data_IF_630991604017
#
_entry.id   IF_630991604017
#
_cell.length_a   1.000
_cell.length_b   1.000
_cell.length_c   1.000
_cell.angle_alpha   90.00
_cell.angle_beta   90.00
_cell.angle_gamma   90.00
#
_symmetry.space_group_name_H-M   'P 1'
#
loop_
_entity.id
_entity.type
_entity.pdbx_description
1 polymer ?
#
# COMPACT_ATOMS: atom_id res chain seq x y z
N UNK A 1 31.89 -36.51 13.99
CA UNK A 1 31.00 -35.30 13.91
C UNK A 1 30.13 -35.41 12.92
N UNK A 2 28.93 -35.51 13.20
CA UNK A 2 27.69 -35.73 12.90
C UNK A 2 27.03 -34.53 12.00
N UNK A 3 26.95 -34.48 10.97
CA UNK A 3 26.96 -33.26 10.11
C UNK A 3 25.65 -32.58 10.99
N UNK A 4 25.39 -31.29 11.45
CA UNK A 4 23.78 -30.63 11.53
C UNK A 4 22.88 -31.19 10.68
N UNK A 5 22.02 -31.69 10.75
CA UNK A 5 20.93 -31.99 10.01
C UNK A 5 20.54 -29.98 10.18
N UNK A 6 20.53 -29.42 9.01
CA UNK A 6 19.87 -28.08 8.88
C UNK A 6 17.96 -28.17 8.48
N UNK A 7 17.57 -27.57 9.54
CA UNK A 7 16.11 -27.84 9.23
C UNK A 7 15.87 -27.74 7.71
N UNK A 8 14.75 -28.22 7.39
CA UNK A 8 14.51 -27.80 6.51
C UNK A 8 13.67 -26.11 6.34
N UNK A 9 13.90 -25.23 5.31
CA UNK A 9 13.69 -24.41 5.23
C UNK A 9 12.51 -23.73 4.92
N UNK A 10 11.11 -24.01 5.52
CA UNK A 10 10.16 -23.84 4.93
C UNK A 10 9.23 -22.57 4.75
N UNK A 11 9.76 -21.36 5.26
CA UNK A 11 9.29 -20.28 5.10
C UNK A 11 10.15 -19.19 4.76
N UNK A 12 9.49 -18.21 4.28
CA UNK A 12 10.15 -17.12 3.59
C UNK A 12 9.79 -15.62 3.79
N UNK A 13 10.90 -14.52 3.52
CA UNK A 13 10.72 -13.03 4.13
C UNK A 13 10.61 -12.67 2.88
N UNK A 14 10.00 -11.65 2.61
CA UNK A 14 9.85 -10.70 1.53
C UNK A 14 9.55 -8.93 1.63
N UNK A 15 10.32 -8.35 0.81
CA UNK A 15 9.28 -7.22 0.93
C UNK A 15 8.47 -7.45 -0.29
N UNK A 16 7.12 -7.02 -0.44
CA UNK A 16 5.77 -6.57 -1.04
C UNK A 16 6.12 -4.96 -1.43
N UNK A 17 5.64 -5.05 -2.89
CA UNK A 17 5.71 -3.39 -3.32
C UNK A 17 4.80 -3.37 -4.15
N UNK A 18 3.98 -2.20 -3.19
CA UNK A 18 2.43 -1.98 -4.53
C UNK A 18 1.73 -0.96 -4.83
N UNK A 19 0.91 -0.64 -6.00
CA UNK A 19 1.40 0.55 -6.70
C UNK A 19 2.68 0.79 -7.54
N UNK A 20 2.41 1.52 -8.47
CA UNK A 20 3.19 2.18 -9.63
C UNK A 20 4.33 2.62 -8.95
N UNK A 21 4.11 3.56 -8.38
CA UNK A 21 4.66 4.71 -8.16
C UNK A 21 6.16 5.50 -9.29
N UNK A 22 5.42 5.97 -10.37
CA UNK A 22 5.71 6.73 -10.98
C UNK A 22 5.64 8.28 -11.07
N UNK A 23 6.12 8.64 -10.53
CA UNK A 23 6.46 10.06 -10.13
C UNK A 23 6.40 10.71 -11.81
N UNK A 24 6.69 10.67 -12.98
CA UNK A 24 6.33 10.85 -14.11
C UNK A 24 5.02 10.83 -14.91
N UNK A 25 4.22 10.24 -14.22
CA UNK A 25 2.56 10.37 -14.39
C UNK A 25 1.52 10.82 -13.05
N UNK A 26 2.79 11.57 -12.02
CA UNK A 26 1.69 12.36 -11.32
C UNK A 26 1.80 11.08 -9.76
N UNK A 27 2.08 9.65 -10.30
CA UNK A 27 1.89 8.89 -8.57
C UNK A 27 2.46 9.52 -7.47
N UNK A 28 2.39 8.99 -6.27
CA UNK A 28 3.07 9.14 -5.05
C UNK A 28 3.95 7.80 -5.42
N UNK A 29 5.06 7.65 -3.88
CA UNK A 29 5.75 6.34 -4.29
C UNK A 29 5.44 5.32 -3.81
N UNK A 30 5.57 4.27 -4.51
CA UNK A 30 4.91 2.92 -4.37
C UNK A 30 4.89 2.41 -2.91
N UNK A 31 3.94 1.79 -2.27
CA UNK A 31 3.65 1.63 -0.91
C UNK A 31 4.59 0.05 -0.80
N UNK A 32 5.25 -0.03 0.80
CA UNK A 32 5.53 -1.29 0.87
C UNK A 32 5.39 -1.81 2.13
N UNK A 33 5.63 -3.02 2.16
CA UNK A 33 5.62 -4.13 3.48
C UNK A 33 6.11 -5.13 3.77
N UNK A 34 6.57 -5.50 5.00
CA UNK A 34 7.23 -6.76 5.09
C UNK A 34 6.27 -8.19 5.28
N UNK A 35 6.50 -9.17 4.04
CA UNK A 35 5.74 -10.25 3.89
C UNK A 35 6.64 -11.45 5.26
N UNK A 36 5.86 -12.11 5.77
CA UNK A 36 6.51 -13.54 6.25
C UNK A 36 5.34 -14.45 5.69
N UNK A 37 5.88 -15.57 5.42
CA UNK A 37 5.16 -16.72 4.46
C UNK A 37 5.84 -18.46 5.03
N UNK A 38 4.88 -19.68 4.69
CA UNK A 38 5.36 -20.15 4.01
C UNK A 38 4.91 -20.88 2.84
N UNK A 39 6.91 -21.30 2.27
CA UNK A 39 6.90 -21.68 0.96
C UNK A 39 5.67 -22.23 0.41
N UNK A 40 4.88 -21.97 -0.44
CA UNK A 40 3.37 -22.54 -1.04
C UNK A 40 2.53 -22.27 -0.89
N UNK A 41 2.59 -21.43 0.14
CA UNK A 41 1.21 -20.82 1.22
C UNK A 41 0.40 -19.70 -0.08
N UNK A 42 -1.00 -19.33 0.14
CA UNK A 42 -1.72 -18.53 -0.98
C UNK A 42 -1.84 -17.09 -0.03
N UNK A 43 -1.82 -17.10 1.25
CA UNK A 43 -1.34 -16.07 1.92
C UNK A 43 -0.16 -15.81 3.25
N UNK A 44 0.28 -14.27 3.50
CA UNK A 44 1.27 -14.14 4.76
C UNK A 44 1.14 -13.25 5.35
N UNK A 45 1.88 -13.00 6.41
CA UNK A 45 1.64 -12.43 7.72
C UNK A 45 2.56 -10.87 6.99
N UNK A 46 1.78 -10.17 6.64
CA UNK A 46 2.14 -8.85 6.53
C UNK A 46 2.34 -7.94 7.69
N UNK A 47 3.54 -6.95 7.78
CA UNK A 47 3.86 -6.19 8.71
C UNK A 47 3.98 -5.06 7.78
N UNK A 48 3.31 -3.81 8.05
CA UNK A 48 3.44 -2.64 7.54
C UNK A 48 2.51 -1.40 8.19
N UNK A 49 3.20 0.09 8.33
CA UNK A 49 2.55 0.92 8.28
C UNK A 49 1.36 1.52 7.50
N UNK A 50 0.04 2.09 7.77
CA UNK A 50 -0.94 2.79 7.15
C UNK A 50 -1.14 4.05 7.54
N UNK A 51 -1.34 5.23 6.74
CA UNK A 51 -1.96 6.25 7.24
C UNK A 51 -3.66 6.69 6.38
N UNK A 52 -4.67 6.26 7.68
CA UNK A 52 -5.81 5.59 7.61
C UNK A 52 -6.19 7.03 7.24
N UNK A 53 -5.69 8.23 8.08
CA UNK A 53 -6.44 9.11 8.24
C UNK A 53 -5.88 10.24 7.67
N UNK A 54 -4.70 10.59 6.54
CA UNK A 54 -4.20 11.74 5.92
C UNK A 54 -3.28 12.28 7.42
N UNK A 55 -3.06 12.13 8.17
CA UNK A 55 -2.40 12.67 9.40
C UNK A 55 -1.54 11.93 9.96
N UNK A 56 -1.45 10.60 10.45
CA UNK A 56 -0.53 9.78 10.91
C UNK A 56 -0.69 8.49 10.61
N UNK A 57 0.64 7.98 10.77
CA UNK A 57 1.01 6.40 10.20
C UNK A 57 0.02 5.59 11.49
N UNK A 58 -0.22 4.39 11.09
CA UNK A 58 -0.48 3.08 12.16
C UNK A 58 0.15 2.09 11.80
N UNK A 59 1.16 0.92 12.60
CA UNK A 59 1.40 -0.45 12.40
C UNK A 59 0.00 -1.13 12.27
N UNK A 60 -0.14 -1.82 11.29
CA UNK A 60 -1.03 -2.48 10.73
C UNK A 60 -1.36 -3.69 10.49
N UNK A 61 -0.47 -4.76 10.90
CA UNK A 61 -0.26 -6.20 11.04
C UNK A 61 -1.22 -7.02 10.53
N UNK A 62 -1.42 -7.66 9.67
CA UNK A 62 -2.70 -8.47 9.10
C UNK A 62 -2.22 -9.63 7.99
N UNK A 63 -2.96 -10.82 8.02
CA UNK A 63 -3.13 -11.73 6.99
C UNK A 63 -3.49 -11.11 5.79
N UNK A 64 -2.88 -11.50 4.90
CA UNK A 64 -2.86 -10.57 3.28
C UNK A 64 -3.34 -11.71 2.04
N UNK A 65 -3.41 -11.46 1.32
CA UNK A 65 -2.88 -12.70 -0.22
C UNK A 65 -1.20 -12.60 -0.70
N UNK A 66 -0.89 -13.49 -0.83
CA UNK A 66 0.57 -13.43 -0.87
C UNK A 66 0.61 -13.06 -2.73
N UNK A 67 -0.09 -13.40 -3.32
CA UNK A 67 -0.05 -13.67 -4.83
C UNK A 67 -1.24 -12.95 -5.51
N UNK A 68 -2.22 -12.83 -5.26
CA UNK A 68 -3.53 -12.41 -6.16
C UNK A 68 -4.12 -11.50 -5.31
N UNK A 69 -3.26 -10.50 -5.15
CA UNK A 69 -3.46 -8.90 -4.70
C UNK A 69 -3.42 -8.25 -6.06
N UNK A 70 -4.20 -7.23 -6.91
CA UNK A 70 -4.66 -6.59 -7.97
C UNK A 70 -3.91 -5.42 -7.87
N UNK A 71 -3.24 -5.14 -6.69
CA UNK A 71 -2.92 -3.48 -6.57
C UNK A 71 -0.68 -4.39 -6.03
N UNK A 72 -0.84 -5.05 -6.33
CA UNK A 72 0.65 -6.26 -5.88
C UNK A 72 1.67 -5.88 -7.00
N UNK A 73 2.58 -4.88 -7.39
CA UNK A 73 3.32 -5.02 -8.77
C UNK A 73 4.62 -6.52 -8.25
N UNK A 74 4.87 -6.68 -7.39
CA UNK A 74 5.74 -8.04 -6.92
C UNK A 74 6.65 -7.81 -5.73
N UNK A 75 7.32 -8.84 -5.50
CA UNK A 75 8.42 -8.60 -4.15
C UNK A 75 9.69 -8.97 -4.46
N UNK A 76 10.28 -9.05 -3.71
CA UNK A 76 12.00 -9.04 -3.56
C UNK A 76 12.06 -9.84 -2.48
N UNK A 77 12.59 -11.37 -2.61
CA UNK A 77 12.45 -12.35 -1.36
C UNK A 77 13.91 -11.78 -0.81
N UNK A 78 14.09 -11.67 0.65
CA UNK A 78 15.47 -11.47 1.03
C UNK A 78 16.09 -12.76 1.94
N UNK A 79 15.14 -14.05 2.65
CA UNK A 79 15.34 -14.73 3.35
C UNK A 79 14.72 -16.20 2.96
N UNK A 80 15.15 -17.11 3.36
CA UNK A 80 14.40 -18.50 3.76
C UNK A 80 14.80 -18.88 4.94
N UNK A 81 14.02 -19.43 5.61
CA UNK A 81 14.43 -19.96 7.08
C UNK A 81 13.52 -20.83 7.75
N UNK A 82 13.66 -21.92 8.91
CA UNK A 82 12.58 -22.83 9.27
C UNK A 82 11.30 -22.52 10.04
N UNK A 83 10.84 -22.90 10.59
CA UNK A 83 9.28 -22.50 11.28
C UNK A 83 10.04 -21.59 12.69
N UNK A 84 10.86 -22.26 13.42
CA UNK A 84 11.31 -21.52 14.32
C UNK A 84 11.79 -20.31 14.10
N UNK A 85 12.98 -19.96 12.78
CA UNK A 85 13.04 -19.05 12.46
C UNK A 85 12.12 -17.39 12.33
N UNK A 86 10.91 -18.19 11.88
CA UNK A 86 9.62 -17.18 11.60
C UNK A 86 8.93 -16.92 12.28
N UNK A 87 8.69 -17.32 13.53
CA UNK A 87 8.03 -16.84 14.37
C UNK A 87 9.02 -15.55 15.54
N UNK A 88 10.64 -16.06 15.12
CA UNK A 88 11.78 -14.94 15.78
C UNK A 88 11.56 -14.20 15.15
N UNK A 89 11.39 -14.13 13.47
CA UNK A 89 11.20 -12.80 12.64
C UNK A 89 10.09 -12.28 12.78
N UNK A 90 8.61 -12.50 13.26
CA UNK A 90 7.52 -12.00 13.21
C UNK A 90 7.79 -11.64 14.21
N UNK A 91 7.99 -12.00 15.71
CA UNK A 91 8.13 -11.15 16.82
C UNK A 91 9.15 -10.17 17.05
N UNK A 92 10.33 -9.86 16.18
CA UNK A 92 10.93 -8.60 16.17
C UNK A 92 10.59 -7.79 15.43
N UNK A 93 9.71 -7.84 13.91
CA UNK A 93 8.77 -6.84 13.34
C UNK A 93 7.99 -6.73 14.16
N UNK A 94 6.76 -7.23 14.95
CA UNK A 94 5.81 -6.65 16.08
C UNK A 94 6.34 -5.86 16.80
N UNK A 95 7.29 -6.10 17.38
CA UNK A 95 8.40 -5.20 18.54
C UNK A 95 8.69 -4.19 17.93
N UNK A 96 9.48 -4.15 16.78
CA UNK A 96 9.61 -2.45 16.21
C UNK A 96 8.60 -2.15 15.58
N UNK A 97 7.56 -2.94 14.74
CA UNK A 97 6.44 -2.11 14.55
C UNK A 97 5.32 -1.12 15.73
N UNK A 98 5.14 -1.83 17.04
CA UNK A 98 4.58 -1.58 18.01
C UNK A 98 5.10 0.00 18.59
N UNK A 99 6.35 0.02 18.42
CA UNK A 99 7.22 1.15 19.12
C UNK A 99 7.13 2.41 18.30
N UNK A 100 6.31 3.11 18.59
CA UNK A 100 5.96 4.47 17.90
C UNK A 100 7.46 5.63 17.98
N UNK A 101 8.21 5.32 18.44
CA UNK A 101 9.47 5.90 18.09
C UNK A 101 9.96 5.13 16.31
N UNK A 102 9.49 4.48 15.95
CA UNK A 102 9.87 3.55 14.78
C UNK A 102 9.39 4.06 13.46
N UNK A 103 7.65 4.86 14.14
CA UNK A 103 6.82 4.79 12.81
C UNK A 103 7.24 6.41 12.40
N UNK A 104 7.31 7.08 11.09
CA UNK A 104 7.47 8.34 10.96
C UNK A 104 6.79 8.97 10.79
N UNK A 105 6.82 10.45 11.34
CA UNK A 105 6.29 11.22 11.42
C UNK A 105 5.46 11.46 9.73
N UNK A 106 4.57 12.00 9.62
CA UNK A 106 3.46 12.14 8.10
C UNK A 106 4.32 13.52 7.94
N UNK A 107 4.63 13.63 6.34
CA UNK A 107 4.97 14.58 6.12
C UNK A 107 6.45 14.72 6.24
N UNK A 108 7.31 13.61 7.42
CA UNK A 108 8.70 14.02 6.99
C UNK A 108 9.31 12.30 6.35
N UNK A 109 8.48 11.42 6.77
CA UNK A 109 8.91 9.85 6.40
C UNK A 109 7.12 9.09 5.60
N UNK A 110 7.34 7.87 5.21
CA UNK A 110 6.39 7.16 4.43
C UNK A 110 6.47 5.50 4.60
N UNK A 111 5.93 4.75 4.35
CA UNK A 111 5.94 3.33 4.58
C UNK A 111 7.57 2.96 4.26
N UNK A 112 8.01 3.59 3.63
CA UNK A 112 9.52 2.85 2.60
C UNK A 112 10.20 2.99 3.46
N UNK A 113 10.30 4.04 4.49
CA UNK A 113 11.41 4.47 5.25
C UNK A 113 11.00 3.43 6.67
N UNK A 114 9.80 2.81 6.69
CA UNK A 114 9.32 2.50 7.96
C UNK A 114 10.06 0.64 7.69
N UNK A 115 10.09 0.73 6.24
CA UNK A 115 10.28 -1.15 5.58
C UNK A 115 12.09 -0.75 5.71
N UNK A 116 13.05 0.29 5.23
CA UNK A 116 14.01 0.71 5.51
C UNK A 116 14.43 0.21 7.21
N UNK A 117 13.95 0.73 7.91
CA UNK A 117 14.25 1.06 9.32
C UNK A 117 14.30 -0.85 9.68
N UNK A 118 13.06 -0.89 9.76
CA UNK A 118 12.50 -3.00 9.92
C UNK A 118 13.78 -3.51 9.20
N UNK A 119 13.79 -3.37 8.33
CA UNK A 119 15.47 -4.29 7.75
C UNK A 119 16.50 -4.04 8.50
N UNK A 120 16.96 -2.94 8.52
CA UNK A 120 17.74 -2.31 9.24
C UNK A 120 18.10 -2.90 10.75
N UNK A 121 16.82 -3.20 11.10
CA UNK A 121 16.89 -3.98 12.52
C UNK A 121 17.05 -5.88 12.47
N UNK A 122 16.12 -6.29 11.55
CA UNK A 122 16.91 -7.46 11.09
C UNK A 122 18.01 -7.76 11.01
N UNK A 123 18.59 -6.50 10.07
CA UNK A 123 20.15 -7.25 10.05
C UNK A 123 20.56 -6.77 11.20
N UNK A 124 20.42 -6.07 11.87
CA UNK A 124 21.21 -6.04 13.41
C UNK A 124 20.79 -6.90 14.75
N UNK A 125 19.96 -7.72 14.10
CA UNK A 125 19.52 -8.66 14.57
C UNK A 125 20.29 -10.50 14.25
N UNK A 126 21.07 -9.97 13.01
CA UNK A 126 21.64 -11.37 12.64
C UNK A 126 20.77 -11.96 11.45
N UNK A 127 19.38 -11.83 11.72
CA UNK A 127 18.71 -12.24 10.51
C UNK A 127 18.90 -12.05 8.97
N UNK A 128 19.21 -10.67 8.82
CA UNK A 128 19.61 -10.64 7.49
C UNK A 128 20.80 -10.35 6.93
N UNK A 129 21.63 -10.59 5.82
CA UNK A 129 23.08 -10.43 5.35
C UNK A 129 23.30 -8.70 5.43
N UNK A 130 24.32 -8.38 5.66
CA UNK A 130 24.78 -7.42 5.87
C UNK A 130 24.94 -6.48 4.80
N UNK A 131 24.36 -5.10 5.00
CA UNK A 131 23.91 -3.99 4.23
C UNK A 131 22.62 -3.83 3.39
N UNK A 132 21.77 -5.01 3.73
CA UNK A 132 20.36 -4.90 3.02
C UNK A 132 19.65 -3.78 3.71
N UNK A 133 19.72 -2.97 5.26
CA UNK A 133 19.37 -2.29 5.43
C UNK A 133 19.72 -1.16 4.66
N UNK A 134 20.97 -0.98 4.32
CA UNK A 134 21.66 0.15 3.41
C UNK A 134 20.58 0.41 2.16
N UNK A 135 21.00 -0.85 1.20
CA UNK A 135 19.91 -1.34 0.66
C UNK A 135 19.18 -0.71 0.32
N UNK A 136 17.87 -1.28 0.72
CA UNK A 136 16.35 -0.84 1.61
C UNK A 136 16.54 0.66 1.90
N UNK A 137 17.36 1.59 2.73
CA UNK A 137 17.20 3.00 2.62
C UNK A 137 17.35 3.31 1.31
N UNK A 138 18.34 3.02 0.20
CA UNK A 138 18.40 3.34 -0.93
C UNK A 138 17.18 3.81 -1.88
N UNK A 139 16.25 3.08 -1.67
CA UNK A 139 15.16 2.35 -2.51
C UNK A 139 13.95 3.43 -1.88
N UNK A 140 14.05 3.94 -0.84
CA UNK A 140 12.77 5.24 -0.55
C UNK A 140 12.81 5.91 -1.43
N UNK A 141 11.38 6.28 -1.54
CA UNK A 141 10.60 6.85 -2.87
C UNK A 141 10.62 6.43 -3.66
N UNK A 142 11.24 4.98 -4.71
CA UNK A 142 11.34 4.26 -5.41
C UNK A 142 9.76 3.99 -5.70
N UNK A 143 9.77 3.72 -7.41
CA UNK A 143 8.44 3.26 -7.66
C UNK A 143 8.93 1.56 -8.24
N UNK A 144 7.86 0.91 -8.50
CA UNK A 144 7.92 -0.53 -8.64
C UNK A 144 9.15 -1.29 -9.54
N UNK A 145 8.91 -0.06 -10.05
CA UNK A 145 10.22 -0.62 -12.23
C UNK A 145 11.67 -0.52 -10.97
N UNK A 146 11.79 0.74 -10.31
CA UNK A 146 13.46 0.80 -9.84
C UNK A 146 13.62 0.16 -9.32
N UNK A 147 12.79 -0.30 -8.41
CA UNK A 147 12.80 -1.31 -7.21
C UNK A 147 13.54 -2.88 -7.64
N UNK A 148 12.26 -2.94 -8.61
CA UNK A 148 12.23 -4.56 -9.77
C UNK A 148 14.11 -4.76 -9.96
N UNK A 149 14.06 -3.45 -10.49
CA UNK A 149 15.67 -3.64 -11.32
C UNK A 149 16.39 -3.55 -10.48
N UNK A 150 16.62 -2.75 -9.47
CA UNK A 150 17.51 -2.50 -8.23
C UNK A 150 17.93 -4.28 -7.70
N UNK A 151 16.36 -4.74 -7.12
CA UNK A 151 16.46 -5.58 -6.79
C UNK A 151 17.17 -7.08 -7.55
N UNK A 152 16.66 -7.01 -9.15
CA UNK A 152 17.63 -7.86 -9.99
C UNK A 152 19.45 -7.89 -10.22
N UNK A 153 19.42 -6.13 -10.04
CA UNK A 153 21.30 -5.60 -10.30
C UNK A 153 21.98 -6.01 -9.19
N UNK A 154 21.34 -6.17 -7.88
CA UNK A 154 21.76 -6.75 -6.50
C UNK A 154 21.76 -8.06 -6.54
N UNK A 155 21.00 -9.10 -7.31
CA UNK A 155 21.20 -10.10 -7.38
C UNK A 155 19.75 -10.85 -6.85
N UNK A 156 19.22 -10.25 -6.06
CA UNK A 156 18.34 -10.76 -5.34
C UNK A 156 17.00 -11.26 -5.89
N UNK A 157 16.31 -12.24 -5.39
CA UNK A 157 15.04 -12.66 -6.33
C UNK A 157 13.87 -12.18 -6.05
N UNK A 158 14.01 -11.67 -7.34
CA UNK A 158 12.46 -10.74 -7.46
C UNK A 158 11.38 -11.64 -8.24
N UNK A 159 9.87 -11.29 -7.71
CA UNK A 159 8.62 -12.25 -7.95
C UNK A 159 7.47 -11.43 -8.74
N UNK A 160 7.08 -11.33 -10.04
CA UNK A 160 6.32 -10.11 -10.51
C UNK A 160 4.82 -10.23 -9.50
N UNK A 161 4.23 -9.80 -9.49
CA UNK A 161 2.58 -9.49 -8.83
C UNK A 161 2.12 -9.93 -10.51
N UNK A 162 0.91 -10.00 -9.84
CA UNK A 162 -0.25 -10.50 -11.35
C UNK A 162 -0.25 -9.37 -11.99
N UNK A 163 -0.53 -10.04 -13.65
CA UNK A 163 -0.26 -9.03 -14.34
C UNK A 163 -2.19 -8.86 -14.82
N UNK A 164 -2.30 -7.61 -14.17
CA UNK A 164 -3.63 -7.32 -14.51
C UNK A 164 -3.49 -6.51 -15.91
N UNK A 165 -4.04 -7.60 -17.01
CA UNK A 165 -4.47 -7.55 -18.41
C UNK A 165 -5.61 -6.71 -18.16
N UNK A 166 -5.98 -5.63 -18.46
CA UNK A 166 -7.43 -5.07 -18.58
C UNK A 166 -7.51 -5.48 -20.25
N UNK A 167 -8.57 -6.46 -19.73
CA UNK A 167 -9.56 -6.85 -21.08
C UNK A 167 -10.36 -6.34 -20.98
N UNK A 168 -10.56 -5.15 -22.02
CA UNK A 168 -11.83 -3.76 -22.39
C UNK A 168 -11.54 -2.94 -23.13
N UNK A 169 -12.17 -2.43 -23.73
CA UNK A 169 -12.20 -0.58 -23.84
C UNK A 169 -12.39 0.02 -23.14
N UNK A 170 -11.60 1.09 -22.60
CA UNK A 170 -12.02 1.87 -21.39
C UNK A 170 -13.42 2.63 -21.76
N UNK A 171 -14.47 2.21 -20.85
CA UNK A 171 -15.72 3.04 -21.21
C UNK A 171 -15.69 4.13 -20.86
N UNK A 172 -15.04 4.55 -19.76
CA UNK A 172 -14.50 5.96 -19.03
C UNK A 172 -13.35 6.93 -19.88
N UNK A 173 -13.95 7.65 -20.76
CA UNK A 173 -12.73 8.45 -21.47
C UNK A 173 -13.23 9.85 -20.88
N UNK A 174 -12.29 10.15 -19.34
CA UNK A 174 -12.46 11.57 -19.14
C UNK A 174 -11.58 12.41 -19.97
N UNK A 175 -11.84 13.27 -20.98
CA UNK A 175 -11.44 14.26 -22.00
C UNK A 175 -11.67 13.66 -23.36
N UNK A 176 -11.69 12.92 -23.91
CA UNK A 176 -12.36 12.50 -25.27
C UNK A 176 -13.61 13.51 -25.79
N UNK A 177 -13.14 14.46 -26.03
CA UNK A 177 -14.11 15.44 -26.95
C UNK A 177 -15.02 16.24 -26.52
N UNK A 178 -15.08 17.72 -26.04
CA UNK A 178 -16.10 18.46 -26.07
C UNK A 178 -16.94 17.92 -27.40
N UNK A 179 -17.94 17.99 -27.17
CA UNK A 179 -18.58 17.26 -28.35
C UNK A 179 -20.24 16.75 -28.01
N UNK A 180 -20.04 15.68 -27.85
CA UNK A 180 -21.68 15.16 -27.31
C UNK A 180 -21.84 14.87 -25.91
N UNK A 181 -22.83 16.28 -25.90
CA UNK A 181 -23.58 16.45 -24.65
C UNK A 181 -24.81 15.77 -25.19
N UNK A 182 -23.86 14.00 -24.40
CA UNK A 182 -25.93 13.19 -24.30
C UNK A 182 -26.36 14.02 -22.78
N UNK A 183 -27.66 14.85 -23.22
CA UNK A 183 -28.35 14.78 -22.36
C UNK A 183 -28.52 14.09 -21.28
N UNK A 184 -28.28 14.21 -20.10
CA UNK A 184 -28.76 13.74 -19.18
C UNK A 184 -30.21 13.69 -18.75
N UNK A 185 -30.86 12.79 -19.64
CA UNK A 185 -32.60 12.67 -19.68
C UNK A 185 -32.71 11.47 -18.32
N UNK A 186 -33.17 12.59 -17.38
CA UNK A 186 -34.43 11.83 -16.41
C UNK A 186 -34.12 13.11 -15.37
N UNK A 187 -33.86 13.93 -15.08
CA UNK A 187 -33.26 14.77 -13.72
C UNK A 187 -34.50 16.08 -14.23
N UNK A 188 -34.67 16.55 -15.42
CA UNK A 188 -34.69 17.62 -15.85
C UNK A 188 -36.80 17.38 -15.74
N UNK A 189 -36.98 16.51 -15.73
CA UNK A 189 -38.22 16.16 -15.93
C UNK A 189 -38.87 15.82 -14.61
N UNK A 190 -38.12 15.37 -13.79
CA UNK A 190 -38.82 15.00 -12.32
C UNK A 190 -39.32 16.50 -11.42
N UNK A 191 -40.09 16.92 -11.57
CA UNK A 191 -40.95 17.94 -10.60
C UNK A 191 -40.40 17.38 -9.01
N UNK A 192 -40.55 16.23 -8.48
CA UNK A 192 -39.80 16.47 -6.84
C UNK A 192 -38.48 16.52 -6.99
N UNK A 193 -38.12 16.18 -8.06
CA UNK A 193 -36.20 16.75 -7.82
C UNK A 193 -36.08 17.98 -7.57
N UNK A 194 -36.84 18.88 -8.71
CA UNK A 194 -36.70 20.27 -9.01
C UNK A 194 -37.40 20.86 -7.90
N UNK A 195 -38.10 20.56 -7.36
CA UNK A 195 -38.97 21.43 -6.16
C UNK A 195 -37.96 21.11 -4.74
N UNK A 196 -37.15 19.70 -4.78
CA UNK A 196 -36.11 19.72 -3.39
C UNK A 196 -35.12 20.15 -3.98
N UNK A 197 -34.59 20.98 -4.91
CA UNK A 197 -33.60 21.56 -5.60
C UNK A 197 -33.55 23.33 -4.91
N UNK A 198 -34.93 23.58 -5.55
CA UNK A 198 -35.57 24.99 -5.21
C UNK A 198 -35.58 25.44 -3.73
N UNK A 199 -35.63 23.83 -3.00
CA UNK A 199 -35.98 24.01 -1.55
C UNK A 199 -34.70 24.32 -0.91
N UNK A 200 -33.21 23.71 -1.25
CA UNK A 200 -32.33 23.97 -1.11
C UNK A 200 -31.52 24.82 -1.08
N UNK A 201 -31.71 25.91 -2.30
CA UNK A 201 -31.26 27.01 -3.11
C UNK A 201 -32.16 28.14 -2.52
N UNK A 202 -33.30 28.16 -1.32
CA UNK A 202 -33.53 28.88 -0.75
C UNK A 202 -32.82 29.06 0.82
N UNK A 203 -32.33 27.92 1.62
CA UNK A 203 -31.98 28.04 2.43
C UNK A 203 -29.96 28.66 2.53
N UNK A 204 -30.33 29.66 2.17
CA UNK A 204 -28.91 30.92 2.17
C UNK A 204 -29.39 31.71 3.40
N UNK A 205 -29.59 31.32 4.18
CA UNK A 205 -29.68 32.16 6.35
C UNK A 205 -29.75 31.29 7.20
N UNK A 206 -28.64 31.03 7.96
CA UNK A 206 -29.00 30.74 9.47
C UNK A 206 -28.81 29.38 10.33
N UNK A 207 -27.90 29.21 10.37
CA UNK A 207 -27.79 28.41 11.87
C UNK A 207 -28.48 27.46 12.39
N UNK A 208 -27.49 26.31 12.46
CA UNK A 208 -27.95 25.02 13.35
C UNK A 208 -28.80 23.55 13.19
N UNK A 209 -28.12 22.86 13.74
CA UNK A 209 -29.29 21.51 13.85
C UNK A 209 -28.75 20.49 13.54
N UNK A 210 -28.04 19.72 14.31
CA UNK A 210 -27.85 18.31 14.35
C UNK A 210 -28.72 17.26 14.27
N UNK A 211 -28.97 16.36 13.49
CA UNK A 211 -29.87 15.33 13.83
C UNK A 211 -29.58 13.99 12.70
N UNK A 212 -28.58 12.51 13.63
CA UNK A 212 -28.05 11.71 13.26
C UNK A 212 -29.07 10.76 12.01
N UNK A 213 -27.81 10.57 11.16
CA UNK A 213 -28.41 9.50 10.02
C UNK A 213 -26.90 8.22 10.08
N UNK A 214 -27.10 7.20 10.69
CA UNK A 214 -26.07 6.47 10.32
C UNK A 214 -25.68 5.79 9.12
N UNK A 215 -25.05 6.70 8.22
CA UNK A 215 -24.80 6.25 7.20
C UNK A 215 -23.21 5.35 7.17
N UNK A 216 -23.18 3.73 6.82
CA UNK A 216 -22.63 2.82 6.85
C UNK A 216 -21.12 3.20 5.92
N UNK A 217 -19.92 3.73 6.29
CA UNK A 217 -18.94 3.80 5.88
C UNK A 217 -18.06 2.47 5.25
N UNK A 218 -18.37 2.24 4.22
CA UNK A 218 -17.87 1.43 3.08
C UNK A 218 -17.22 2.31 2.50
N UNK A 219 -15.65 2.81 3.50
CA UNK A 219 -14.50 3.39 3.06
C UNK A 219 -13.81 2.26 2.94
N UNK A 220 -13.10 2.05 0.95
CA UNK A 220 -12.15 1.68 0.70
C UNK A 220 -11.06 2.99 0.21
N UNK A 221 -10.44 3.25 0.87
CA UNK A 221 -9.36 4.20 1.01
C UNK A 221 -8.31 3.91 -0.31
N UNK A 222 -8.52 4.08 -1.41
CA UNK A 222 -7.95 4.36 -2.73
C UNK A 222 -6.54 5.60 -2.58
N UNK A 223 -5.86 5.21 -2.66
CA UNK A 223 -5.06 6.14 -2.26
C UNK A 223 -4.54 7.35 -3.61
N UNK A 224 -5.62 7.11 -4.37
CA UNK A 224 -5.43 7.71 -6.33
C UNK A 224 -6.21 8.91 -6.00
N UNK A 225 -6.40 10.20 -4.84
CA UNK A 225 -6.51 11.28 -4.80
C UNK A 225 -6.09 12.19 -4.03
N UNK A 226 -5.10 12.70 -3.86
CA UNK A 226 -4.72 14.58 -3.43
C UNK A 226 -4.46 15.24 -4.31
N UNK A 227 -5.72 15.85 -4.85
CA UNK A 227 -5.97 17.41 -5.31
C UNK A 227 -4.95 17.92 -4.36
N UNK A 228 -3.68 18.47 -4.85
CA UNK A 228 -2.82 19.50 -4.88
C UNK A 228 -3.79 20.48 -5.52
N UNK A 229 -4.45 21.71 -4.58
CA UNK A 229 -4.86 22.80 -5.09
C UNK A 229 -3.70 23.52 -4.77
N UNK A 230 -2.72 23.77 -6.00
CA UNK A 230 -1.92 25.43 -6.03
C UNK A 230 -2.74 25.98 -6.91
N UNK A 231 -3.24 27.35 -6.44
CA UNK A 231 -3.64 28.40 -7.34
C UNK A 231 -3.40 29.50 -6.65
N UNK A 232 -2.74 30.24 -7.02
CA UNK A 232 -1.89 32.21 -6.65
C UNK A 232 -1.41 31.72 -5.99
#
# INVERSE_FOLDING_TARGET
>A
MNPETKEPQTHALSINIYGRGDASLGDSPSHMGIAVYEIGASTCQMHHIRNPSDETFIYDPRVQPLQDDPVLRGRCELLTFSQEESEYVNNLLSAFGKDASNIPEFGVGNCQDWVAGAVAMLENAGVLASGEGAFWKSMINGGAESIKRACGDSGKKWVDGPEMVFEGEPDARYGDKEGDKKEVGKLKDNEAFRKRMQVLGKSRGGEGGEENVPERPFYVSSPFFSQTNRCG
#
